data_IF_794654418323
#
_entry.id   IF_794654418323
#
_cell.length_a   1.000
_cell.length_b   1.000
_cell.length_c   1.000
_cell.angle_alpha   90.00
_cell.angle_beta   90.00
_cell.angle_gamma   90.00
#
_symmetry.space_group_name_H-M   'P 1'
#
loop_
_entity.id
_entity.type
_entity.pdbx_description
1 polymer ?
#
# COMPACT_ATOMS: atom_id res chain seq x y z
N UNK A 1 -14.73 -4.35 -6.54
CA UNK A 1 -14.02 -4.46 -5.68
C UNK A 1 -12.31 -3.95 -5.35
N UNK A 2 -11.76 -4.29 -6.21
CA UNK A 2 -10.19 -3.59 -6.16
C UNK A 2 -9.96 -2.08 -6.20
N UNK A 3 -11.02 -1.32 -6.76
CA UNK A 3 -10.46 0.02 -6.58
C UNK A 3 -10.91 0.61 -5.52
N UNK A 4 -11.66 -0.28 -4.54
CA UNK A 4 -12.03 0.49 -3.16
C UNK A 4 -10.60 0.01 -1.95
N UNK A 5 -10.12 -1.20 -2.47
CA UNK A 5 -8.92 -1.51 -1.67
C UNK A 5 -7.80 -0.81 -1.90
N UNK A 6 -7.17 -0.28 -3.21
CA UNK A 6 -6.36 0.58 -3.29
C UNK A 6 -6.69 1.48 -2.10
N UNK A 7 -7.28 2.43 -1.66
CA UNK A 7 -7.17 3.30 -0.44
C UNK A 7 -6.74 2.72 0.85
N UNK A 8 -7.75 1.55 1.08
CA UNK A 8 -7.18 0.68 2.34
C UNK A 8 -5.78 0.16 2.33
N UNK A 9 -5.52 -0.03 1.23
CA UNK A 9 -3.80 -0.66 1.81
C UNK A 9 -2.62 0.05 1.68
N UNK A 10 -3.18 1.43 0.85
CA UNK A 10 -2.03 2.58 1.27
C UNK A 10 -2.26 3.32 2.63
N UNK A 11 -3.18 3.10 3.29
CA UNK A 11 -3.66 3.85 4.79
C UNK A 11 -2.87 2.56 5.61
N UNK A 12 -2.98 1.23 5.61
CA UNK A 12 -2.72 0.62 6.11
C UNK A 12 -1.24 0.44 6.01
N UNK A 13 -0.58 1.04 4.58
CA UNK A 13 0.84 1.06 4.76
C UNK A 13 1.05 2.55 5.58
N UNK A 14 0.81 3.31 5.50
CA UNK A 14 0.61 4.59 6.84
C UNK A 14 0.93 4.36 8.06
N UNK A 15 -0.20 3.12 8.51
CA UNK A 15 0.13 2.76 9.57
C UNK A 15 0.82 2.01 10.19
N UNK A 16 1.29 0.81 9.22
CA UNK A 16 2.32 -0.05 9.23
C UNK A 16 3.56 0.87 9.46
N UNK A 17 3.77 2.27 8.80
CA UNK A 17 4.77 3.15 9.05
C UNK A 17 4.90 3.81 10.25
N UNK A 18 4.08 4.44 10.85
CA UNK A 18 3.63 5.04 11.78
C UNK A 18 3.94 4.46 13.24
N UNK A 19 3.28 2.84 13.13
CA UNK A 19 3.46 2.29 14.29
C UNK A 19 4.32 0.99 13.86
N UNK A 20 5.86 1.23 13.52
CA UNK A 20 6.92 0.10 12.91
C UNK A 20 7.39 -0.04 14.52
N UNK A 21 7.49 0.88 15.23
CA UNK A 21 8.06 1.18 16.78
C UNK A 21 7.31 0.60 18.10
N UNK A 22 6.15 0.16 17.79
CA UNK A 22 5.02 -0.33 19.05
C UNK A 22 4.53 -2.11 18.18
N UNK A 23 4.84 -2.39 17.37
CA UNK A 23 4.77 -4.00 16.85
C UNK A 23 5.64 -4.16 15.49
N UNK A 24 5.64 -5.56 15.32
CA UNK A 24 6.04 -6.18 14.53
C UNK A 24 5.40 -5.27 12.67
N UNK A 25 6.89 -4.44 11.92
CA UNK A 25 6.48 -3.41 11.08
C UNK A 25 7.74 -2.20 10.69
N UNK A 26 7.50 -1.20 10.38
CA UNK A 26 8.78 -0.52 9.80
C UNK A 26 9.03 0.24 8.57
N UNK A 27 9.82 0.79 8.19
CA UNK A 27 9.89 1.48 6.44
C UNK A 27 9.88 0.12 5.87
N UNK A 28 10.86 -0.91 6.08
CA UNK A 28 10.80 -2.14 4.87
C UNK A 28 9.00 -2.39 4.65
N UNK A 29 8.74 -3.21 5.36
CA UNK A 29 7.43 -3.31 5.14
C UNK A 29 6.05 -2.49 5.11
N UNK A 30 6.26 -1.11 5.73
CA UNK A 30 5.07 -0.45 4.75
C UNK A 30 5.56 0.08 3.23
N UNK A 31 6.56 -0.15 2.78
CA UNK A 31 7.20 0.56 1.78
C UNK A 31 6.76 -0.84 0.60
N UNK A 32 6.89 -2.41 1.07
CA UNK A 32 6.18 -3.31 0.58
C UNK A 32 4.97 -3.09 0.17
N UNK A 33 3.82 -2.59 1.12
CA UNK A 33 2.70 -2.88 1.03
C UNK A 33 2.24 -1.19 0.30
N UNK A 34 3.51 -0.58 0.51
CA UNK A 34 2.39 0.64 -0.86
C UNK A 34 3.25 0.55 -1.85
N UNK A 35 4.23 -0.54 -2.45
CA UNK A 35 4.25 -1.04 -3.67
C UNK A 35 3.14 -2.12 -4.40
N UNK A 36 2.44 -2.68 -3.67
CA UNK A 36 1.29 -3.46 -3.54
C UNK A 36 -0.07 -2.83 -4.14
N UNK A 37 -0.25 -1.85 -3.27
CA UNK A 37 -1.10 -0.92 -3.55
C UNK A 37 -0.35 -0.38 -4.77
N UNK A 38 0.55 0.25 -5.43
CA UNK A 38 0.63 0.75 -6.93
C UNK A 38 0.36 -0.31 -8.22
N UNK A 39 1.06 -1.67 -7.50
CA UNK A 39 1.05 -2.72 -8.26
C UNK A 39 -0.18 -2.67 -8.72
N UNK A 40 -1.24 -2.88 -7.77
CA UNK A 40 -3.08 -3.37 -7.53
C UNK A 40 -3.51 -1.85 -8.39
N UNK A 41 -3.08 -1.04 -8.38
CA UNK A 41 -3.77 0.39 -9.19
C UNK A 41 -3.26 0.21 -10.56
N UNK A 42 -1.51 0.13 -10.80
CA UNK A 42 -1.39 -0.69 -12.55
C UNK A 42 -2.20 -1.68 -13.16
N UNK A 43 -2.26 -2.81 -12.39
CA UNK A 43 -3.35 -4.00 -13.15
C UNK A 43 -4.98 -3.58 -12.98
N UNK A 44 -5.54 -2.46 -12.14
CA UNK A 44 -6.85 -2.21 -12.11
C UNK A 44 -6.75 -1.09 -13.78
N UNK A 45 -6.44 0.00 -13.69
CA UNK A 45 -6.31 1.18 -14.45
C UNK A 45 -5.57 0.82 -16.16
N UNK A 46 -4.82 0.37 -15.67
CA UNK A 46 -3.57 0.15 -16.80
C UNK A 46 -2.39 0.87 -16.51
N UNK A 47 -1.42 0.81 -17.73
CA UNK A 47 0.03 1.56 -17.16
C UNK A 47 -0.08 2.92 -17.96
N UNK A 48 -1.03 3.18 -19.05
CA UNK A 48 -1.54 4.38 -19.64
C UNK A 48 -1.83 5.62 -18.22
N UNK A 49 -2.40 4.96 -17.35
CA UNK A 49 -2.94 6.09 -16.35
C UNK A 49 -1.71 6.14 -14.96
N UNK A 50 -0.79 5.54 -15.07
CA UNK A 50 0.84 5.78 -13.86
C UNK A 50 1.74 6.67 -14.81
#
# INVERSE_FOLDING_TARGET
VSKFLIPLILLFGLYVQAHGDYGPGGGFQAGVIFAVGFILFGLVFGLNEL
#
